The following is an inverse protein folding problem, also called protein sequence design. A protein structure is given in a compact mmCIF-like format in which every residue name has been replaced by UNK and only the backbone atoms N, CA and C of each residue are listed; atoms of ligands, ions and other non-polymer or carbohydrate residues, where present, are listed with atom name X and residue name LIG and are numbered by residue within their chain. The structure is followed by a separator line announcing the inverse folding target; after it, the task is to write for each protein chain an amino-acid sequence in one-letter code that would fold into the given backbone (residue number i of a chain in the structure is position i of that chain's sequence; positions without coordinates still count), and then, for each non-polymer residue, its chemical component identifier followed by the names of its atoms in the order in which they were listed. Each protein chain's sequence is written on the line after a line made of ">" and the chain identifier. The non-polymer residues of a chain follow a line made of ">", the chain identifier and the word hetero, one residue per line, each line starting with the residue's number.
data_IF_621537593597
#
_entry.id   IF_621537593597
#
_cell.length_a   1.000
_cell.length_b   1.000
_cell.length_c   1.000
_cell.angle_alpha   90.00
_cell.angle_beta   90.00
_cell.angle_gamma   90.00
#
_symmetry.space_group_name_H-M   'P 1'
#
loop_
_entity.id
_entity.type
_entity.pdbx_description
1 polymer ?
#
# COMPACT_ATOMS: atom_id res chain seq x y z
N UNK A 1 -7.35 -15.97 2.79
CA UNK A 1 -6.56 -15.92 2.93
C UNK A 1 -5.30 -14.47 2.64
N UNK A 2 -5.49 -14.05 1.54
CA UNK A 2 -5.27 -12.20 1.39
C UNK A 2 -6.02 -11.10 2.15
N UNK A 3 -7.28 -11.56 1.89
CA UNK A 3 -7.92 -11.46 3.16
C UNK A 3 -8.15 -11.13 4.62
N UNK A 4 -7.70 -12.60 4.87
CA UNK A 4 -7.16 -11.91 6.40
C UNK A 4 -5.84 -11.54 6.43
N UNK A 5 -4.87 -11.52 5.74
CA UNK A 5 -3.78 -10.00 6.36
C UNK A 5 -4.21 -8.81 5.66
N UNK A 6 -5.34 -8.27 4.96
CA UNK A 6 -5.81 -7.23 5.00
C UNK A 6 -6.63 -6.65 6.17
N UNK A 7 -7.28 -7.50 6.76
CA UNK A 7 -8.09 -7.68 7.92
C UNK A 7 -7.43 -7.41 9.05
N UNK A 8 -6.28 -8.05 8.83
CA UNK A 8 -4.84 -7.60 10.57
C UNK A 8 -4.38 -6.28 10.10
N UNK A 9 -3.97 -5.95 8.47
CA UNK A 9 -3.45 -5.05 8.71
C UNK A 9 -4.48 -3.98 8.95
N UNK A 10 -5.33 -3.71 9.21
CA UNK A 10 -6.53 -2.79 9.75
C UNK A 10 -6.45 -2.40 10.68
N UNK A 11 -6.66 -4.04 11.85
CA UNK A 11 -6.41 -4.23 12.81
C UNK A 11 -5.38 -4.31 14.20
N UNK A 12 -4.60 -4.50 13.59
CA UNK A 12 -3.07 -4.48 14.22
C UNK A 12 -1.87 -4.19 13.34
N UNK A 13 -1.58 -3.33 12.68
CA UNK A 13 -0.66 -2.44 11.83
C UNK A 13 0.79 -2.68 12.07
N UNK A 14 0.52 -2.41 13.49
CA UNK A 14 1.93 -2.60 14.50
C UNK A 14 2.35 -3.99 14.31
N UNK A 15 1.77 -4.95 14.74
CA UNK A 15 1.73 -6.35 15.21
C UNK A 15 2.73 -6.70 14.01
N UNK A 16 3.25 -7.82 14.49
CA UNK A 16 3.68 -8.95 13.78
C UNK A 16 2.62 -9.62 12.75
N UNK A 17 3.08 -9.88 11.70
CA UNK A 17 2.01 -10.52 10.59
C UNK A 17 1.89 -11.88 10.62
N UNK A 18 0.67 -12.67 11.15
CA UNK A 18 0.52 -14.00 11.61
C UNK A 18 0.85 -14.91 10.22
N UNK A 19 1.60 -15.88 11.00
CA UNK A 19 1.88 -17.00 10.10
C UNK A 19 0.49 -17.34 8.96
N UNK A 20 1.16 -17.13 7.82
CA UNK A 20 1.80 -17.79 6.97
C UNK A 20 2.62 -15.81 6.40
N UNK A 21 2.53 -15.29 6.49
CA UNK A 21 2.58 -13.57 6.58
C UNK A 21 4.13 -13.49 6.81
N UNK A 22 5.00 -12.93 6.02
CA UNK A 22 6.09 -12.38 6.26
C UNK A 22 5.97 -10.99 5.81
N UNK A 23 6.47 -9.47 6.32
CA UNK A 23 6.64 -8.57 6.38
C UNK A 23 8.12 -8.32 6.35
N UNK A 24 8.61 -8.05 4.69
CA UNK A 24 9.67 -8.05 3.95
C UNK A 24 10.05 -6.44 3.64
N UNK A 25 11.12 -6.27 3.47
CA UNK A 25 11.53 -4.37 3.00
C UNK A 25 12.94 -5.35 2.29
N UNK A 26 12.63 -4.63 0.70
CA UNK A 26 13.43 -4.38 -0.33
C UNK A 26 14.20 -3.23 -0.26
N UNK A 27 15.24 -3.27 0.73
CA UNK A 27 16.46 -2.16 0.38
C UNK A 27 16.75 -1.92 -0.51
N UNK A 28 16.80 -2.32 -1.38
CA UNK A 28 17.63 -2.06 -3.08
C UNK A 28 16.41 -1.20 -3.84
N UNK A 29 14.64 -1.84 -3.74
CA UNK A 29 14.13 -1.09 -4.10
C UNK A 29 13.21 -0.34 -3.53
N UNK A 30 13.59 -0.10 -2.30
CA UNK A 30 12.78 1.12 -1.33
C UNK A 30 11.18 0.04 -0.88
N UNK A 31 10.93 -1.03 -1.16
CA UNK A 31 9.59 -1.59 -0.62
C UNK A 31 9.21 -1.76 0.33
N UNK A 32 8.46 -2.08 0.36
CA UNK A 32 7.33 -2.55 1.84
C UNK A 32 6.54 -3.26 1.24
N UNK A 33 6.80 -4.96 1.40
CA UNK A 33 6.00 -5.95 0.99
C UNK A 33 5.78 -7.06 2.18
N UNK A 34 4.47 -7.97 1.87
CA UNK A 34 4.08 -9.19 2.41
C UNK A 34 4.08 -10.34 1.69
N UNK A 35 5.07 -11.50 2.21
CA UNK A 35 4.74 -12.76 1.21
C UNK A 35 4.47 -13.62 2.05
N UNK A 36 3.43 -14.75 1.95
CA UNK A 36 3.05 -15.73 1.99
C UNK A 36 3.73 -17.25 1.46
N UNK A 37 4.02 -17.40 2.64
CA UNK A 37 5.23 -18.70 2.72
C UNK A 37 4.43 -19.93 1.98
N UNK A 38 3.21 -19.88 1.97
CA UNK A 38 2.46 -21.65 1.46
C UNK A 38 2.39 -21.69 0.48
N UNK A 39 1.95 -19.98 -0.21
CA UNK A 39 1.55 -19.80 -1.63
C UNK A 39 2.30 -18.94 -3.01
N UNK A 40 3.54 -18.78 -2.32
CA UNK A 40 4.43 -17.26 -2.85
C UNK A 40 3.25 -16.01 -3.12
N UNK A 41 2.29 -15.74 -2.88
CA UNK A 41 1.40 -14.43 -2.85
C UNK A 41 2.37 -13.47 -2.09
N UNK A 42 2.12 -12.46 -2.96
CA UNK A 42 3.01 -10.78 -2.53
C UNK A 42 1.75 -10.33 -2.34
N UNK A 43 1.72 -9.17 -1.41
CA UNK A 43 1.09 -8.01 -0.93
C UNK A 43 2.60 -6.94 -1.38
N UNK A 44 1.94 -5.58 -2.35
CA UNK A 44 3.10 -4.72 -2.24
C UNK A 44 2.31 -3.68 -1.63
N UNK A 45 2.63 -3.05 -0.24
CA UNK A 45 2.50 -1.95 0.23
C UNK A 45 2.61 -0.38 -0.15
N UNK A 46 1.70 -0.01 -0.94
CA UNK A 46 2.13 1.70 -1.55
C UNK A 46 1.57 2.99 -0.65
N UNK A 47 0.85 2.23 0.42
CA UNK A 47 0.81 3.37 1.61
C UNK A 47 2.11 4.48 1.51
N UNK A 48 1.81 5.99 1.76
CA UNK A 48 2.82 6.54 1.85
C UNK A 48 3.73 6.57 3.08
N UNK A 49 3.17 5.96 4.16
CA UNK A 49 2.94 5.53 5.86
C UNK A 49 2.84 4.43 6.09
N UNK A 50 3.70 3.57 6.65
CA UNK A 50 3.10 2.18 7.22
C UNK A 50 3.80 2.21 8.77
N UNK A 51 2.16 2.00 9.76
CA UNK A 51 3.36 1.58 11.26
C UNK A 51 4.00 -0.22 11.43
N UNK A 52 5.24 0.26 11.74
CA UNK A 52 6.44 -1.39 11.76
C UNK A 52 6.41 -1.61 13.23
N UNK A 53 5.31 -0.74 14.06
CA UNK A 53 5.48 -1.18 15.64
C UNK A 53 6.60 -0.63 16.02
N UNK A 54 7.57 -0.37 17.41
CA UNK A 54 8.13 -0.27 18.19
C UNK A 54 8.54 1.08 17.90
N UNK A 55 7.62 2.35 17.51
CA UNK A 55 8.05 3.62 17.38
C UNK A 55 8.31 3.88 15.76
N UNK A 56 8.62 2.43 15.18
CA UNK A 56 9.46 3.16 13.44
C UNK A 56 8.29 2.71 12.42
N UNK A 57 8.37 3.49 11.84
CA UNK A 57 7.53 3.85 10.77
C UNK A 57 8.39 3.74 9.03
N UNK A 58 7.82 3.20 8.14
CA UNK A 58 8.28 3.02 6.98
C UNK A 58 7.49 4.30 6.55
N UNK A 59 8.04 5.29 5.36
CA UNK A 59 7.85 5.86 4.58
C UNK A 59 8.30 5.70 3.19
N UNK A 60 7.00 6.10 2.54
CA UNK A 60 7.29 6.00 0.92
C UNK A 60 6.91 6.89 -0.35
N UNK A 61 7.30 7.44 -0.94
CA UNK A 61 6.73 8.14 -2.50
C UNK A 61 6.03 7.52 -3.45
N UNK A 62 6.37 6.25 -3.67
CA UNK A 62 6.17 4.92 -4.57
C UNK A 62 4.51 5.40 -5.03
N UNK A 63 4.12 5.76 -4.25
CA UNK A 63 2.59 6.15 -4.54
C UNK A 63 2.39 7.44 -5.46
N UNK A 64 2.63 8.35 -5.07
CA UNK A 64 3.28 9.58 -5.32
C UNK A 64 3.85 9.69 -7.30
N UNK A 65 4.97 8.52 -7.34
CA UNK A 65 5.78 8.14 -8.08
C UNK A 65 4.66 7.73 -9.53
N UNK A 66 4.31 6.76 -9.24
CA UNK A 66 3.64 5.97 -9.92
C UNK A 66 2.27 6.51 -9.87
N UNK A 67 1.61 7.29 -9.48
CA UNK A 67 0.67 8.17 -9.56
C UNK A 67 0.80 9.46 -10.68
N UNK A 68 1.93 9.57 -10.80
CA UNK A 68 2.25 11.13 -11.22
C UNK A 68 1.63 12.15 -10.35
N UNK A 69 1.14 12.17 -9.46
CA UNK A 69 0.58 13.14 -8.30
C UNK A 69 1.50 14.38 -8.13
N UNK A 70 2.57 14.66 -9.14
CA UNK A 70 3.85 15.13 -8.93
C UNK A 70 2.78 17.02 -9.05
N UNK A 71 3.28 17.66 -8.14
CA UNK A 71 2.70 19.31 -7.67
C UNK A 71 2.39 19.62 -9.14
N UNK A 72 1.04 20.00 -9.40
CA UNK A 72 0.68 21.10 -10.12
C UNK A 72 -0.32 21.46 -9.54
N UNK A 73 -0.15 22.62 -8.38
CA UNK A 73 -0.38 23.64 -7.53
C UNK A 73 0.52 24.34 -7.51
N UNK A 74 0.92 25.08 -8.28
CA UNK A 74 1.35 26.60 -8.20
C UNK A 74 0.30 27.20 -8.42
N UNK A 75 -0.53 27.55 -7.13
CA UNK A 75 -1.34 28.23 -6.65
C UNK A 75 -1.26 28.71 -5.50
N UNK A 76 -1.02 29.94 -5.00
CA UNK A 76 -0.91 30.10 -3.79
C UNK A 76 -2.35 30.63 -3.01
N UNK A 77 -2.51 29.65 -2.39
CA UNK A 77 -3.69 29.64 -1.45
C UNK A 77 -3.84 27.98 -0.51
N UNK A 78 -3.41 27.60 0.41
CA UNK A 78 -4.23 26.92 1.28
C UNK A 78 -3.08 26.32 2.43
N UNK A 79 -2.75 26.90 3.87
CA UNK A 79 -2.33 26.24 4.76
C UNK A 79 -3.06 25.06 5.55
N UNK A 80 -3.39 24.19 4.83
CA UNK A 80 -4.06 23.37 5.60
C UNK A 80 -3.87 22.00 5.07
N UNK A 81 -2.30 21.43 4.89
CA UNK A 81 -1.92 20.21 4.65
C UNK A 81 -1.67 19.86 6.42
N UNK A 82 -2.55 20.29 7.25
CA UNK A 82 -2.58 19.95 8.68
C UNK A 82 -3.83 19.13 8.67
N UNK A 83 -4.63 19.46 8.23
CA UNK A 83 -6.09 18.11 7.98
C UNK A 83 -5.57 16.70 6.90
N UNK A 84 -4.78 17.10 6.25
CA UNK A 84 -4.46 15.57 5.87
C UNK A 84 -4.22 14.15 6.42
N UNK A 85 -4.12 14.43 8.01
CA UNK A 85 -3.53 13.67 8.97
C UNK A 85 -4.61 12.71 9.20
N UNK A 86 -6.20 12.64 8.89
CA UNK A 86 -6.52 12.40 9.31
C UNK A 86 -7.18 11.32 8.17
N UNK A 87 -6.96 10.97 7.40
CA UNK A 87 -6.87 9.67 6.16
C UNK A 87 -5.48 8.75 6.54
N UNK A 88 -4.88 9.39 7.34
CA UNK A 88 -3.91 8.40 7.20
C UNK A 88 -4.33 6.85 7.92
N UNK A 89 -5.12 6.77 8.44
CA UNK A 89 -5.85 5.20 9.11
C UNK A 89 -6.74 5.21 8.37
N UNK A 90 -7.32 5.43 6.67
CA UNK A 90 -8.75 4.84 6.14
C UNK A 90 -7.98 3.31 6.16
N UNK A 91 -8.96 2.45 5.91
CA UNK A 91 -8.76 1.12 5.69
C UNK A 91 -8.11 0.83 4.16
N UNK A 92 -6.56 0.18 3.94
CA UNK A 92 -6.62 0.51 2.49
C UNK A 92 -7.18 -0.54 1.35
N UNK A 93 -7.29 -0.26 0.30
CA UNK A 93 -7.73 -0.85 -0.92
C UNK A 93 -6.63 -1.77 -1.03
N UNK A 94 -7.03 -2.90 -1.13
CA UNK A 94 -6.56 -3.76 -2.12
C UNK A 94 -6.85 -4.40 -2.99
N UNK A 95 -6.22 -4.42 -4.03
CA UNK A 95 -6.43 -4.90 -5.47
C UNK A 95 -5.60 -5.90 -5.81
N UNK A 96 -6.26 -6.50 -7.04
CA UNK A 96 -5.49 -8.06 -7.51
C UNK A 96 -4.84 -7.57 -8.69
N UNK A 97 -3.23 -6.86 -8.52
CA UNK A 97 -2.36 -6.86 -9.77
C UNK A 97 -2.08 -8.08 -10.95
N UNK A 98 -2.54 -8.13 -12.05
CA UNK A 98 -2.17 -8.91 -13.19
C UNK A 98 -1.04 -8.61 -14.19
N UNK A 99 -0.22 -7.92 -13.66
CA UNK A 99 1.04 -7.19 -14.90
C UNK A 99 2.02 -6.96 -14.07
N UNK A 100 2.11 -7.99 -12.67
CA UNK A 100 3.57 -8.29 -12.34
C UNK A 100 4.30 -9.50 -12.07
N UNK A 101 3.74 -10.28 -12.92
CA UNK A 101 4.02 -12.00 -12.50
C UNK A 101 3.03 -12.64 -11.63
N UNK A 102 3.25 -13.57 -11.19
CA UNK A 102 2.81 -14.76 -10.35
C UNK A 102 2.07 -13.71 -9.18
N UNK A 103 0.91 -13.85 -8.82
CA UNK A 103 -0.71 -13.54 -7.55
C UNK A 103 0.13 -12.38 -6.83
N UNK A 104 0.01 -11.30 -7.91
CA UNK A 104 0.75 -10.15 -6.59
C UNK A 104 -0.89 -9.05 -6.62
N UNK A 105 -0.60 -8.72 -5.28
CA UNK A 105 -1.90 -7.80 -4.73
C UNK A 105 -1.01 -6.65 -4.44
N UNK A 106 -1.70 -5.30 -4.44
CA UNK A 106 -1.05 -3.74 -4.56
C UNK A 106 -2.36 -3.53 -2.68
N UNK A 107 -1.71 -2.94 -1.79
CA UNK A 107 -2.30 -2.24 -1.00
C UNK A 107 -2.16 -0.70 -1.24
N UNK A 108 -3.37 0.19 -1.67
CA UNK A 108 -3.07 1.36 -2.31
C UNK A 108 -4.02 2.29 -0.83
N UNK A 109 -3.96 3.42 -0.89
CA UNK A 109 -4.14 4.54 0.01
C UNK A 109 -5.46 5.19 -0.60
N UNK A 110 -5.89 4.70 -1.55
CA UNK A 110 -7.17 5.61 -2.13
C UNK A 110 -7.60 4.47 -3.40
N UNK A 111 -8.67 4.10 -3.61
CA UNK A 111 -9.21 4.03 -4.98
C UNK A 111 -9.11 4.10 -6.22
N UNK A 112 -8.62 3.63 -7.09
CA UNK A 112 -8.17 3.46 -8.40
C UNK A 112 -8.78 2.67 -9.22
N UNK A 113 -9.51 3.23 -10.83
CA UNK A 113 -9.97 2.58 -11.77
C UNK A 113 -8.88 1.80 -12.59
N UNK A 114 -7.30 2.31 -12.68
CA UNK A 114 -6.53 1.84 -13.68
C UNK A 114 -5.34 0.78 -12.74
N UNK A 115 -4.94 0.22 -12.43
CA UNK A 115 -3.57 -0.37 -12.15
C UNK A 115 -2.07 1.02 -12.02
N UNK A 116 -2.10 0.97 -11.06
CA UNK A 116 -0.80 1.91 -11.01
C UNK A 116 0.46 1.59 -11.28
N UNK A 117 0.83 0.66 -11.80
CA UNK A 117 2.24 0.08 -12.41
C UNK A 117 1.82 -0.25 -14.20
N UNK A 118 0.91 -0.71 -14.41
CA UNK A 118 0.84 -0.76 -15.57
C UNK A 118 -0.50 0.03 -16.35
N UNK A 119 -1.33 0.55 -15.84
CA UNK A 119 -2.42 1.61 -16.63
C UNK A 119 -3.51 0.66 -17.02
N UNK A 120 -3.44 -0.76 -17.00
CA UNK A 120 -4.40 -1.57 -16.94
C UNK A 120 -5.82 -1.16 -15.86
N UNK A 121 -7.35 -1.83 -16.64
CA UNK A 121 -8.10 -1.18 -15.81
C UNK A 121 -8.24 -2.73 -14.68
N UNK A 122 -8.92 -1.91 -13.18
CA UNK A 122 -9.19 -2.65 -12.44
C UNK A 122 -10.07 -3.51 -11.97
N UNK A 123 -10.31 -4.77 -11.79
CA UNK A 123 -11.32 -5.45 -11.66
C UNK A 123 -11.52 -5.36 -10.17
N UNK A 124 -12.92 -4.92 -9.57
CA UNK A 124 -12.93 -5.02 -7.63
C UNK A 124 -13.52 -6.36 -7.67
N UNK A 125 -12.97 -6.74 -7.05
CA UNK A 125 -14.02 -8.29 -6.57
C UNK A 125 -15.07 -7.91 -5.17
N UNK A 126 -15.84 -7.41 -4.95
CA UNK A 126 -16.75 -6.57 -3.69
C UNK A 126 -16.45 -8.06 -2.82
#
# INVERSE_FOLDING_TARGET
>A
MVYNLWYFLQASPESSVPFPWERCFDARAQILFYKNALNEAMVIDLRSRVNLGGGMFHLSDMWLDLTGRCCCYSDHQHPLLTERRQYEQDPPFMIKAHCCGPLVYLLLPEMVHRCPICDCHILYLG
#
